data_IF_283286258199
#
_entry.id   IF_283286258199
#
_cell.length_a   1.000
_cell.length_b   1.000
_cell.length_c   1.000
_cell.angle_alpha   90.00
_cell.angle_beta   90.00
_cell.angle_gamma   90.00
#
_symmetry.space_group_name_H-M   'P 1'
#
loop_
_entity.id
_entity.type
_entity.pdbx_description
1 polymer ?
#
# COMPACT_ATOMS: atom_id res chain seq x y z
N UNK A 1 21.21 -28.63 0.73
CA UNK A 1 20.37 -29.83 -0.05
C UNK A 1 19.66 -29.62 -1.34
N UNK A 2 20.52 -30.04 -2.47
CA UNK A 2 19.95 -29.89 -3.94
C UNK A 2 18.51 -30.70 -3.42
N UNK A 3 17.87 -29.86 -3.80
CA UNK A 3 16.13 -30.35 -4.42
C UNK A 3 16.02 -31.48 -5.67
N UNK A 4 15.34 -33.04 -5.23
CA UNK A 4 15.32 -33.59 -6.22
C UNK A 4 14.61 -33.33 -7.29
N UNK A 5 14.94 -33.45 -8.71
CA UNK A 5 14.34 -32.98 -9.95
C UNK A 5 12.65 -32.89 -9.91
N UNK A 6 12.31 -33.82 -9.74
CA UNK A 6 10.81 -34.29 -9.39
C UNK A 6 9.97 -33.53 -8.58
N UNK A 7 10.92 -32.82 -7.68
CA UNK A 7 10.20 -32.20 -6.71
C UNK A 7 10.02 -30.56 -7.26
N UNK A 8 10.86 -29.93 -7.86
CA UNK A 8 11.00 -28.65 -8.52
C UNK A 8 10.08 -28.58 -9.46
N UNK A 9 9.82 -30.03 -10.87
CA UNK A 9 8.64 -30.30 -11.63
C UNK A 9 7.59 -30.08 -11.11
N UNK A 10 7.05 -30.87 -9.86
CA UNK A 10 5.89 -30.63 -9.19
C UNK A 10 5.64 -29.29 -8.45
N UNK A 11 6.49 -28.96 -7.97
CA UNK A 11 6.24 -27.06 -7.63
C UNK A 11 6.21 -26.29 -9.02
N UNK A 12 6.48 -26.60 -9.82
CA UNK A 12 6.13 -25.52 -11.53
C UNK A 12 5.05 -25.89 -11.41
N UNK A 13 4.25 -27.39 -11.68
CA UNK A 13 3.03 -27.43 -12.01
C UNK A 13 2.16 -27.08 -11.45
N UNK A 14 2.44 -27.14 -10.05
CA UNK A 14 1.58 -26.40 -8.72
C UNK A 14 1.68 -25.14 -9.32
N UNK A 15 1.98 -24.56 -9.23
CA UNK A 15 2.50 -22.82 -9.29
C UNK A 15 1.46 -22.72 -11.09
N UNK A 16 1.82 -23.34 -12.06
CA UNK A 16 0.67 -22.95 -13.03
C UNK A 16 -0.33 -22.95 -12.70
N UNK A 17 -1.08 -24.20 -12.19
CA UNK A 17 -2.18 -24.64 -12.08
C UNK A 17 -2.45 -23.36 -10.90
N UNK A 18 -1.95 -22.96 -9.95
CA UNK A 18 -2.76 -21.72 -9.39
C UNK A 18 -2.30 -20.64 -10.27
N UNK A 19 -1.27 -20.45 -11.05
CA UNK A 19 -1.41 -19.07 -11.71
C UNK A 19 -2.49 -19.15 -12.66
N UNK A 20 -3.11 -20.13 -13.58
CA UNK A 20 -4.42 -20.56 -14.71
C UNK A 20 -5.37 -19.79 -13.45
N UNK A 21 -5.43 -20.43 -12.20
CA UNK A 21 -6.97 -20.73 -11.73
C UNK A 21 -7.06 -19.04 -11.22
N UNK A 22 -5.73 -18.18 -10.89
CA UNK A 22 -6.13 -16.94 -11.37
C UNK A 22 -6.16 -15.88 -12.24
N UNK A 23 -5.66 -16.14 -13.44
CA UNK A 23 -5.64 -15.46 -14.82
C UNK A 23 -7.17 -15.38 -15.38
N UNK A 24 -7.80 -16.76 -15.33
CA UNK A 24 -8.86 -17.50 -15.74
C UNK A 24 -10.18 -16.51 -15.73
N UNK A 25 -10.16 -15.79 -14.29
CA UNK A 25 -11.42 -14.87 -14.02
C UNK A 25 -11.11 -13.43 -14.77
N UNK A 26 -10.09 -13.57 -14.57
CA UNK A 26 -9.22 -11.80 -14.97
C UNK A 26 -9.85 -11.88 -16.46
N UNK A 27 -9.36 -13.16 -17.20
CA UNK A 27 -9.74 -13.16 -18.84
C UNK A 27 -11.00 -12.75 -19.21
N UNK A 28 -11.84 -13.89 -18.22
CA UNK A 28 -13.74 -14.06 -18.46
C UNK A 28 -13.87 -12.45 -18.12
N UNK A 29 -13.37 -11.81 -16.80
CA UNK A 29 -13.65 -10.03 -16.81
C UNK A 29 -13.20 -9.38 -18.07
N UNK A 30 -12.23 -9.74 -18.25
CA UNK A 30 -11.47 -8.89 -19.67
C UNK A 30 -12.60 -9.26 -21.28
N UNK A 31 -13.09 -10.76 -21.31
CA UNK A 31 -13.92 -10.50 -22.31
C UNK A 31 -14.80 -10.17 -21.97
N UNK A 32 -15.78 -10.35 -21.03
CA UNK A 32 -17.09 -9.79 -20.87
C UNK A 32 -17.31 -8.43 -21.12
N UNK A 33 -16.06 -7.47 -20.61
CA UNK A 33 -16.12 -5.85 -20.91
C UNK A 33 -16.41 -5.24 -22.13
N UNK A 34 -15.96 -6.53 -23.10
CA UNK A 34 -15.90 -6.01 -24.87
C UNK A 34 -16.88 -6.77 -25.33
N UNK A 35 -17.72 -7.92 -24.58
CA UNK A 35 -19.31 -8.53 -25.63
C UNK A 35 -20.41 -7.68 -25.18
N UNK A 36 -21.30 -8.28 -26.58
CA UNK A 36 -22.38 -7.40 -26.63
C UNK A 36 -23.10 -8.26 -24.99
N UNK A 37 -24.55 -7.43 -24.80
CA UNK A 37 -25.13 -8.00 -23.65
C UNK A 37 -26.00 -9.51 -23.79
N UNK A 38 -25.98 -9.69 -25.57
CA UNK A 38 -26.68 -10.89 -25.79
C UNK A 38 -25.99 -11.91 -25.76
N UNK A 39 -24.58 -11.77 -25.97
CA UNK A 39 -23.46 -13.02 -25.30
C UNK A 39 -23.16 -12.89 -24.14
N UNK A 40 -23.26 -12.29 -22.83
CA UNK A 40 -23.40 -12.07 -21.93
C UNK A 40 -24.07 -13.44 -21.42
N UNK A 41 -25.53 -12.86 -21.55
CA UNK A 41 -26.80 -14.06 -21.16
C UNK A 41 -27.19 -15.18 -21.67
N UNK A 42 -26.20 -15.60 -22.68
CA UNK A 42 -26.07 -16.60 -23.46
C UNK A 42 -24.71 -17.20 -23.02
N UNK A 43 -24.14 -16.62 -21.91
CA UNK A 43 -23.11 -17.87 -21.47
C UNK A 43 -22.13 -17.78 -22.22
N UNK A 44 -21.28 -17.18 -23.04
CA UNK A 44 -20.11 -17.14 -24.11
C UNK A 44 -19.03 -16.90 -23.27
N UNK A 45 -17.94 -17.75 -23.46
CA UNK A 45 -16.48 -17.06 -22.54
C UNK A 45 -15.96 -16.14 -23.68
N UNK A 46 -16.08 -16.86 -25.07
CA UNK A 46 -15.46 -15.76 -25.68
C UNK A 46 -15.85 -14.63 -26.54
N UNK A 47 -16.15 -13.72 -26.97
CA UNK A 47 -16.62 -12.25 -27.64
C UNK A 47 -16.82 -12.58 -29.47
N UNK A 48 -17.83 -12.75 -29.61
CA UNK A 48 -17.94 -13.45 -31.21
C UNK A 48 -17.57 -12.02 -32.27
N UNK A 49 -17.73 -10.56 -31.44
CA UNK A 49 -17.20 -9.31 -32.14
C UNK A 49 -17.09 -8.85 -30.66
N UNK A 50 -15.30 -7.79 -30.97
CA UNK A 50 -14.95 -7.37 -30.36
C UNK A 50 -15.89 -5.67 -30.10
N UNK A 51 -16.67 -5.25 -28.92
CA UNK A 51 -17.39 -4.06 -28.99
C UNK A 51 -16.44 -3.51 -27.87
N UNK A 52 -16.33 -1.78 -28.04
CA UNK A 52 -16.18 -0.89 -26.81
C UNK A 52 -17.42 -0.58 -26.18
N UNK A 53 -18.54 -0.55 -26.63
CA UNK A 53 -19.98 0.06 -26.66
C UNK A 53 -19.67 -0.31 -25.07
N UNK A 54 -19.62 -1.14 -24.33
CA UNK A 54 -19.79 -0.60 -22.84
C UNK A 54 -19.14 -0.12 -22.07
N UNK A 55 -18.01 0.90 -22.56
CA UNK A 55 -16.87 1.41 -22.38
C UNK A 55 -17.51 2.47 -22.88
N UNK A 56 -17.37 2.88 -23.48
CA UNK A 56 -18.10 4.35 -24.01
C UNK A 56 -19.91 4.70 -23.07
N UNK A 57 -20.10 3.59 -23.19
CA UNK A 57 -21.63 3.60 -21.81
C UNK A 57 -21.18 4.26 -20.80
N UNK A 58 -20.30 3.46 -20.55
CA UNK A 58 -19.88 3.33 -18.91
C UNK A 58 -19.50 5.02 -19.01
N UNK A 59 -18.47 5.57 -19.64
CA UNK A 59 -18.22 6.94 -19.46
C UNK A 59 -19.23 7.88 -19.63
N UNK A 60 -20.43 7.79 -20.32
CA UNK A 60 -21.55 8.56 -20.30
C UNK A 60 -22.39 8.71 -19.21
N UNK A 61 -22.41 7.36 -18.27
CA UNK A 61 -23.11 7.12 -17.59
C UNK A 61 -22.31 7.88 -16.20
N UNK A 62 -21.43 7.60 -15.93
CA UNK A 62 -21.27 7.85 -15.05
C UNK A 62 -19.34 8.78 -14.98
N UNK A 63 -19.02 9.82 -14.15
CA UNK A 63 -18.47 10.91 -14.65
C UNK A 63 -16.83 10.36 -13.75
N UNK A 64 -16.09 9.57 -14.83
CA UNK A 64 -15.24 8.48 -14.27
C UNK A 64 -13.87 9.32 -14.58
N UNK A 65 -13.77 10.32 -15.06
CA UNK A 65 -12.80 11.37 -14.89
C UNK A 65 -12.61 11.90 -13.42
N UNK A 66 -13.52 12.31 -13.09
CA UNK A 66 -13.94 12.99 -11.78
C UNK A 66 -13.69 11.87 -10.83
N UNK A 67 -13.84 10.72 -10.75
CA UNK A 67 -13.73 9.78 -9.98
C UNK A 67 -12.31 9.26 -10.02
N UNK A 68 -11.24 9.15 -11.24
CA UNK A 68 -9.96 8.96 -10.71
C UNK A 68 -9.06 10.00 -10.63
N UNK A 69 -9.64 11.37 -10.74
CA UNK A 69 -9.56 12.63 -10.11
C UNK A 69 -8.97 12.74 -8.85
N UNK A 70 -10.41 12.49 -8.09
CA UNK A 70 -10.47 12.02 -6.36
C UNK A 70 -9.80 11.16 -5.98
N UNK A 71 -9.74 9.74 -6.59
CA UNK A 71 -9.30 8.75 -6.06
C UNK A 71 -7.95 9.13 -6.17
N UNK A 72 -6.97 9.75 -7.27
CA UNK A 72 -5.45 9.99 -6.99
C UNK A 72 -5.29 11.21 -6.25
N UNK A 73 -6.22 12.23 -6.04
CA UNK A 73 -5.46 13.19 -5.13
C UNK A 73 -5.72 12.77 -3.52
N UNK A 74 -6.93 11.81 -3.12
CA UNK A 74 -6.99 11.00 -2.14
C UNK A 74 -5.76 10.18 -1.81
N UNK A 75 -5.75 9.19 -2.53
CA UNK A 75 -4.67 8.38 -2.53
C UNK A 75 -3.25 8.74 -2.44
N UNK A 76 -3.07 10.09 -3.05
CA UNK A 76 -2.08 10.72 -3.27
C UNK A 76 -1.56 11.43 -2.08
N UNK A 77 -2.16 12.17 -1.27
CA UNK A 77 -2.20 13.16 -0.23
C UNK A 77 -2.22 12.19 0.73
N UNK A 78 -2.78 10.65 1.13
CA UNK A 78 -2.63 10.05 2.04
C UNK A 78 -1.52 9.49 2.30
N UNK A 79 -1.16 8.75 0.95
CA UNK A 79 0.19 8.31 0.68
C UNK A 79 1.29 9.44 1.34
N UNK A 80 1.44 10.50 0.77
CA UNK A 80 2.31 11.57 1.49
C UNK A 80 2.49 11.46 2.64
N UNK A 81 1.37 11.62 3.72
CA UNK A 81 1.10 11.70 4.78
C UNK A 81 1.26 10.66 5.62
N UNK A 82 1.11 9.34 5.20
CA UNK A 82 2.03 8.12 5.74
C UNK A 82 3.29 7.89 5.85
N UNK A 83 3.93 8.68 4.62
CA UNK A 83 5.13 8.46 4.40
C UNK A 83 6.19 9.62 5.46
N UNK A 84 5.60 10.66 5.70
CA UNK A 84 6.17 11.67 6.57
C UNK A 84 5.51 11.24 7.81
N UNK A 85 4.41 10.98 8.61
CA UNK A 85 4.29 10.51 9.71
C UNK A 85 5.12 9.46 10.28
N UNK A 86 4.75 8.36 9.10
CA UNK A 86 5.76 6.86 9.16
C UNK A 86 6.86 6.95 9.41
N UNK A 87 7.94 8.04 8.45
CA UNK A 87 9.06 8.12 8.97
C UNK A 87 9.23 9.27 10.21
N UNK A 88 8.77 9.86 10.60
CA UNK A 88 9.40 10.62 11.47
C UNK A 88 9.51 9.88 12.54
N UNK A 89 7.94 8.82 13.11
CA UNK A 89 7.89 8.58 14.31
C UNK A 89 8.53 6.83 13.66
N UNK A 90 8.94 6.39 12.92
CA UNK A 90 9.69 5.13 12.88
C UNK A 90 11.45 5.66 13.35
N UNK A 91 11.60 6.96 12.57
CA UNK A 91 12.57 7.60 13.16
C UNK A 91 13.36 7.54 14.70
N UNK A 92 12.35 8.09 15.46
CA UNK A 92 12.13 8.00 16.93
C UNK A 92 11.79 6.57 17.85
N UNK A 93 11.29 6.03 17.09
CA UNK A 93 10.99 4.64 18.17
C UNK A 93 12.60 4.05 17.37
N UNK A 94 13.30 4.15 16.55
CA UNK A 94 14.87 3.45 15.82
C UNK A 94 15.81 3.95 16.90
N UNK A 95 15.89 5.33 16.72
CA UNK A 95 17.46 6.18 16.59
C UNK A 95 17.03 7.27 17.72
N UNK A 96 16.12 7.54 18.18
CA UNK A 96 16.37 8.43 19.56
C UNK A 96 16.14 7.40 20.90
N UNK A 97 16.79 8.32 21.55
CA UNK A 97 16.74 7.45 23.05
C UNK A 97 15.65 7.92 24.00
N UNK A 98 14.31 7.96 24.39
CA UNK A 98 12.94 8.51 25.26
C UNK A 98 12.89 7.81 26.44
N UNK A 99 12.49 8.07 27.50
CA UNK A 99 11.87 7.65 28.54
C UNK A 99 10.07 7.08 28.24
N UNK A 100 9.95 5.55 27.98
CA UNK A 100 8.51 5.37 27.42
C UNK A 100 8.46 4.74 26.42
N UNK A 101 9.38 4.75 25.39
CA UNK A 101 9.39 4.76 23.39
C UNK A 101 8.97 2.94 23.89
N UNK A 102 9.61 1.64 24.24
CA UNK A 102 8.83 0.88 24.49
C UNK A 102 7.47 0.78 24.67
N UNK A 103 7.13 1.13 25.65
CA UNK A 103 5.54 1.22 25.96
C UNK A 103 4.62 1.87 25.00
N UNK A 104 5.26 3.20 24.59
CA UNK A 104 4.44 3.62 23.38
C UNK A 104 4.40 3.08 22.05
N UNK A 105 5.54 2.42 21.65
CA UNK A 105 5.60 1.32 20.41
C UNK A 105 4.67 0.30 20.78
N UNK A 106 4.83 -0.38 21.78
CA UNK A 106 3.89 -1.18 22.12
C UNK A 106 2.52 -0.69 22.13
N UNK A 107 2.04 -0.01 22.34
CA UNK A 107 0.86 0.87 22.48
C UNK A 107 -0.03 0.71 20.84
N UNK A 108 0.93 1.29 20.05
CA UNK A 108 0.90 1.75 18.69
C UNK A 108 0.48 0.40 18.33
N UNK A 109 1.93 -0.66 18.56
CA UNK A 109 1.12 -2.06 17.53
C UNK A 109 -0.43 -2.27 18.01
N UNK A 110 -0.48 -2.38 19.51
CA UNK A 110 -2.10 -3.03 19.62
C UNK A 110 -2.87 -2.22 18.71
N UNK A 111 -3.13 -1.15 18.34
CA UNK A 111 -3.62 -0.53 17.79
C UNK A 111 -4.01 -1.19 16.24
N UNK A 112 -3.23 -1.96 15.39
CA UNK A 112 -3.01 -2.71 14.43
C UNK A 112 -4.09 -4.44 14.74
N UNK A 113 -4.27 -4.42 15.98
CA UNK A 113 -5.08 -5.51 16.24
C UNK A 113 -6.21 -5.31 16.06
N UNK A 114 -6.77 -3.91 16.42
CA UNK A 114 -8.07 -3.28 15.68
C UNK A 114 -8.32 -3.13 14.19
N UNK A 115 -9.51 -4.27 13.92
CA UNK A 115 -10.01 -4.55 12.70
C UNK A 115 -10.62 -3.04 12.38
N UNK A 116 -9.99 -2.81 11.27
CA UNK A 116 -10.57 -1.50 10.71
C UNK A 116 -12.30 -1.08 10.43
N UNK A 117 -12.86 -2.62 10.54
CA UNK A 117 -14.20 -2.67 10.12
C UNK A 117 -14.69 -1.82 11.65
N UNK A 118 -14.24 -2.02 12.57
CA UNK A 118 -14.63 -1.70 14.15
C UNK A 118 -15.02 -0.41 14.41
N UNK A 119 -14.06 0.22 13.93
CA UNK A 119 -13.75 1.64 13.92
C UNK A 119 -14.67 2.55 13.16
N UNK A 120 -15.24 2.10 11.22
CA UNK A 120 -15.94 2.57 10.41
C UNK A 120 -17.08 3.82 11.53
N UNK A 121 -17.49 3.43 12.46
CA UNK A 121 -18.59 3.62 12.42
C UNK A 121 -18.53 4.97 13.24
N UNK A 122 -17.23 5.04 14.56
CA UNK A 122 -16.72 5.67 15.21
C UNK A 122 -16.24 6.90 14.23
N UNK A 123 -15.45 5.99 13.00
CA UNK A 123 -14.64 7.05 12.44
C UNK A 123 -15.97 8.26 11.32
N UNK A 124 -17.58 7.55 11.11
CA UNK A 124 -17.83 8.13 10.39
C UNK A 124 -18.70 9.22 11.32
N UNK A 125 -18.84 8.96 12.71
CA UNK A 125 -19.51 9.66 13.39
C UNK A 125 -18.52 11.19 14.00
N UNK A 126 -17.25 11.02 14.31
CA UNK A 126 -16.19 12.26 14.57
C UNK A 126 -16.33 13.17 13.36
N UNK A 127 -16.07 12.33 12.16
CA UNK A 127 -16.50 13.10 10.67
C UNK A 127 -17.57 13.89 10.93
N UNK A 128 -18.92 13.34 10.89
CA UNK A 128 -19.89 13.96 10.86
C UNK A 128 -20.31 14.99 12.17
N UNK A 129 -19.62 14.67 13.16
CA UNK A 129 -19.51 16.04 14.50
C UNK A 129 -18.73 17.47 14.10
N UNK A 130 -17.77 16.82 13.47
CA UNK A 130 -16.88 17.85 12.97
C UNK A 130 -17.18 18.74 11.66
N UNK A 131 -18.59 18.13 10.96
CA UNK A 131 -19.14 18.80 9.90
C UNK A 131 -18.56 18.48 8.91
N UNK A 132 -17.15 17.95 8.18
CA UNK A 132 -16.21 18.07 7.12
C UNK A 132 -16.59 16.79 6.18
N UNK A 133 -18.61 16.53 6.73
CA UNK A 133 -18.98 15.00 5.64
C UNK A 133 -18.97 15.48 3.81
N UNK A 134 -18.50 14.98 3.20
CA UNK A 134 -18.45 14.91 1.79
C UNK A 134 -16.99 16.18 0.69
N UNK A 135 -16.20 15.76 1.92
CA UNK A 135 -14.88 16.85 1.54
C UNK A 135 -13.47 15.53 1.67
N UNK A 136 -12.92 15.81 0.87
CA UNK A 136 -11.36 15.17 1.21
C UNK A 136 -10.72 15.18 2.37
N UNK A 137 -10.86 15.91 3.32
CA UNK A 137 -10.62 15.70 4.49
C UNK A 137 -11.39 14.85 5.47
N UNK A 138 -12.41 14.26 4.99
CA UNK A 138 -13.21 13.78 5.29
C UNK A 138 -12.45 11.49 5.36
N UNK A 139 -12.20 11.89 4.11
CA UNK A 139 -11.50 10.65 3.71
C UNK A 139 -9.67 10.77 4.03
N UNK A 140 -9.09 11.87 4.01
CA UNK A 140 -7.58 11.85 4.30
C UNK A 140 -7.67 11.42 5.26
N UNK A 141 -7.99 12.83 7.03
CA UNK A 141 -7.27 12.84 8.20
C UNK A 141 -7.60 11.20 8.92
N UNK A 142 -8.74 10.47 8.89
CA UNK A 142 -8.28 8.99 9.73
C UNK A 142 -7.27 8.12 9.22
N UNK A 143 -6.98 8.20 7.93
CA UNK A 143 -6.02 7.78 7.28
C UNK A 143 -4.22 8.23 6.99
N UNK A 144 -4.16 9.47 7.48
CA UNK A 144 -3.04 10.22 7.28
C UNK A 144 -1.77 9.61 8.69
N UNK A 145 -1.91 8.33 9.26
CA UNK A 145 -0.88 7.85 9.81
C UNK A 145 -1.35 6.63 9.92
N UNK A 146 -0.38 5.71 9.62
CA UNK A 146 -0.92 4.27 9.67
C UNK A 146 0.42 3.45 10.82
N UNK A 147 0.02 2.88 11.53
CA UNK A 147 1.17 1.95 12.39
C UNK A 147 1.87 0.98 11.78
N UNK A 148 1.12 0.17 10.51
CA UNK A 148 2.15 -0.26 9.57
C UNK A 148 3.35 0.57 9.22
N UNK A 149 2.83 1.62 9.03
CA UNK A 149 3.52 2.41 8.25
C UNK A 149 5.13 2.45 9.04
N UNK A 150 5.02 3.28 10.06
CA UNK A 150 5.45 3.69 11.13
C UNK A 150 6.79 1.81 11.57
N UNK A 151 5.71 0.88 11.82
CA UNK A 151 6.18 -0.61 11.98
C UNK A 151 7.42 -0.59 10.83
N UNK A 152 7.31 -0.83 9.66
CA UNK A 152 8.05 -1.48 8.59
C UNK A 152 8.84 -0.53 8.26
N UNK A 153 8.95 1.18 8.45
CA UNK A 153 10.22 1.94 8.41
C UNK A 153 11.40 1.68 9.41
N UNK A 154 10.31 1.74 10.82
CA UNK A 154 11.44 1.30 11.89
C UNK A 154 12.22 0.13 11.75
N UNK A 155 11.51 -1.14 11.17
CA UNK A 155 12.45 -2.23 10.70
C UNK A 155 13.53 -2.33 9.63
N UNK A 156 13.28 -1.35 8.63
CA UNK A 156 14.05 -0.75 8.17
C UNK A 156 15.38 -0.15 8.79
N UNK A 157 14.80 1.07 9.35
CA UNK A 157 15.73 1.96 9.90
C UNK A 157 16.86 1.11 11.04
N UNK A 158 16.37 0.05 12.10
CA UNK A 158 17.37 -1.23 12.89
C UNK A 158 18.05 -2.02 11.78
N UNK A 159 17.99 -1.87 10.59
CA UNK A 159 18.75 -2.66 9.90
C UNK A 159 20.12 -1.85 9.24
N UNK A 160 20.14 -0.20 9.70
CA UNK A 160 21.15 0.29 9.40
C UNK A 160 22.64 0.09 10.29
N UNK A 161 23.10 -0.06 10.23
CA UNK A 161 24.68 0.16 10.95
C UNK A 161 24.56 1.36 11.94
N UNK A 162 24.80 1.02 13.10
CA UNK A 162 24.71 2.49 14.17
C UNK A 162 26.16 3.58 13.74
N UNK A 163 27.37 2.41 13.79
CA UNK A 163 28.55 3.58 13.31
C UNK A 163 27.80 4.18 12.07
N UNK A 164 27.17 4.19 11.21
CA UNK A 164 27.04 5.29 10.38
C UNK A 164 25.90 6.79 10.91
N UNK A 165 25.36 6.14 11.88
CA UNK A 165 24.54 7.42 12.96
C UNK A 165 25.45 8.01 13.39
N UNK A 166 26.30 7.20 14.01
CA UNK A 166 27.60 7.62 15.02
C UNK A 166 28.41 8.97 14.19
N UNK A 167 28.86 8.47 12.75
CA UNK A 167 29.46 9.09 12.33
C UNK A 167 28.95 10.14 11.74
N UNK A 168 27.58 10.50 11.27
CA UNK A 168 26.75 11.50 10.79
C UNK A 168 26.59 12.77 12.38
N UNK A 169 26.40 11.84 13.48
CA UNK A 169 26.58 12.97 14.67
C UNK A 169 27.83 13.78 14.80
N UNK A 170 29.15 13.05 14.81
CA UNK A 170 30.41 13.76 14.65
C UNK A 170 30.41 14.45 13.34
N UNK A 171 29.92 14.25 12.45
CA UNK A 171 30.15 15.18 11.46
C UNK A 171 28.96 16.53 11.43
N UNK A 172 28.02 16.61 12.55
CA UNK A 172 27.17 17.92 12.88
C UNK A 172 26.33 17.87 11.81
N UNK A 173 25.99 16.63 11.84
CA UNK A 173 24.59 16.20 10.61
C UNK A 173 23.39 16.30 11.93
N UNK A 174 21.99 16.95 11.57
CA UNK A 174 21.21 17.41 12.62
C UNK A 174 20.44 15.92 11.83
N UNK A 175 19.70 15.44 13.07
CA UNK A 175 18.57 14.24 13.06
C UNK A 175 17.57 14.36 11.87
N UNK A 176 17.29 15.87 11.42
CA UNK A 176 16.06 15.83 10.30
C UNK A 176 17.54 15.75 9.21
N UNK A 177 18.38 16.11 8.95
CA UNK A 177 19.23 15.87 7.89
C UNK A 177 19.44 14.63 7.51
N UNK A 178 19.92 13.53 8.89
CA UNK A 178 20.15 12.33 8.37
C UNK A 178 18.72 11.74 8.34
N UNK A 179 17.97 11.80 8.76
CA UNK A 179 16.55 11.27 7.93
C UNK A 179 16.16 11.29 6.72
N UNK A 180 16.38 12.37 6.56
CA UNK A 180 16.19 12.31 4.73
C UNK A 180 17.46 11.84 3.79
N UNK A 181 18.29 11.80 4.55
CA UNK A 181 19.68 11.36 4.27
C UNK A 181 19.17 10.09 3.88
N UNK A 182 19.01 9.25 4.74
CA UNK A 182 18.53 7.50 5.34
C UNK A 182 17.62 7.43 4.21
N UNK A 183 16.24 7.81 4.25
CA UNK A 183 14.93 7.26 3.34
C UNK A 183 15.72 7.51 1.96
N UNK A 184 16.38 8.25 1.93
CA UNK A 184 17.08 8.39 0.02
C UNK A 184 18.09 7.19 -0.42
N UNK A 185 18.59 6.73 0.68
CA UNK A 185 19.95 5.82 1.13
C UNK A 185 19.35 4.40 1.06
N UNK A 186 18.17 4.39 1.59
CA UNK A 186 18.02 2.95 1.92
C UNK A 186 16.61 2.59 0.89
N UNK A 187 16.89 3.26 -0.17
CA UNK A 187 16.08 2.74 -1.84
C UNK A 187 17.12 1.57 -2.21
N UNK A 188 16.95 0.39 -2.03
CA UNK A 188 17.31 -1.00 -2.42
C UNK A 188 18.39 -0.41 -4.16
N UNK A 189 18.98 0.05 -3.95
CA UNK A 189 19.74 0.24 -5.90
C UNK A 189 19.79 -1.33 -5.93
N UNK A 190 19.54 -1.89 -7.09
CA UNK A 190 19.59 -2.88 -8.04
C UNK A 190 20.90 -3.09 -8.14
N UNK A 191 21.87 -2.01 -8.16
CA UNK A 191 23.19 -2.35 -8.52
C UNK A 191 24.15 -2.32 -7.07
N UNK A 192 23.50 -2.65 -5.99
CA UNK A 192 24.02 -3.45 -5.05
C UNK A 192 24.41 -4.51 -4.70
N UNK A 193 23.55 -5.66 -5.60
CA UNK A 193 23.25 -6.90 -5.05
C UNK A 193 24.05 -7.66 -5.85
N UNK A 194 25.54 -7.00 -6.70
CA UNK A 194 26.01 -7.75 -7.23
C UNK A 194 27.57 -7.92 -6.71
N UNK A 195 27.65 -8.77 -5.46
CA UNK A 195 29.01 -8.51 -4.57
C UNK A 195 28.81 -10.32 -4.30
#
# INVERSE_FOLDING_TARGET
MKEKPYVKVAMYALNIIFAIIIIVPVIYCFNVSMMDLKEIYGGKFWPSHLTIENYTRAFQLAPFFTFIKNSLIVSGVITFAQVVTGALAAYAFAMMEFKGKKVLFYIMLATMMIPSQAIIIANYLTIADWGIRNTYAALILPNAAAAFAVFNMRQAFLTLPKEIHEAAEIDGCTNFKFLYTCLLYTSPNPRDRSV
#
